data_IF_800254938479
#
_entry.id   IF_800254938479
#
_cell.length_a   1.000
_cell.length_b   1.000
_cell.length_c   1.000
_cell.angle_alpha   90.00
_cell.angle_beta   90.00
_cell.angle_gamma   90.00
#
_symmetry.space_group_name_H-M   'P 1'
#
loop_
_entity.id
_entity.type
_entity.pdbx_description
1 polymer ?
#
# COMPACT_ATOMS: atom_id res chain seq x y z
N UNK A 1 21.38 19.74 -9.23
CA UNK A 1 19.75 19.78 -9.32
C UNK A 1 19.71 19.36 -7.93
N UNK A 2 17.96 19.57 -7.73
CA UNK A 2 17.49 19.92 -6.41
C UNK A 2 16.89 17.66 -6.28
N UNK A 3 16.70 17.05 -4.97
CA UNK A 3 16.61 16.20 -4.68
C UNK A 3 15.51 16.32 -3.26
N UNK A 4 14.76 15.35 -3.06
CA UNK A 4 13.72 15.72 -1.97
C UNK A 4 13.71 14.22 -1.47
N UNK A 5 14.12 13.97 -0.43
CA UNK A 5 13.77 12.78 0.52
C UNK A 5 12.96 12.89 1.45
N UNK A 6 11.79 12.28 0.99
CA UNK A 6 10.36 12.14 1.76
C UNK A 6 10.37 11.24 2.60
N UNK A 7 10.43 11.11 4.37
CA UNK A 7 11.18 10.48 5.32
C UNK A 7 9.60 10.56 6.22
N UNK A 8 8.48 9.39 6.09
CA UNK A 8 7.35 9.45 7.29
C UNK A 8 8.31 8.88 8.21
N UNK A 9 7.48 9.93 9.65
CA UNK A 9 8.18 9.16 11.34
C UNK A 9 7.30 9.41 12.10
N UNK A 10 7.44 8.23 13.01
CA UNK A 10 6.55 8.11 13.78
C UNK A 10 6.99 7.24 15.16
N UNK A 11 7.73 8.03 16.31
CA UNK A 11 7.83 7.45 17.46
C UNK A 11 9.34 7.26 16.63
N UNK A 12 10.57 7.76 16.44
CA UNK A 12 11.63 7.74 15.54
C UNK A 12 12.70 8.80 16.40
N UNK A 13 12.73 8.85 17.02
CA UNK A 13 13.54 9.82 18.01
C UNK A 13 14.99 9.92 18.20
N UNK A 14 15.20 8.36 18.17
CA UNK A 14 16.07 8.09 18.36
C UNK A 14 17.06 7.75 17.21
N UNK A 15 16.76 7.32 15.87
CA UNK A 15 16.55 7.09 14.18
C UNK A 15 16.95 8.30 13.42
N UNK A 16 16.03 8.99 14.43
CA UNK A 16 16.08 10.60 13.15
C UNK A 16 17.55 11.55 13.13
N UNK A 17 18.20 11.88 14.18
CA UNK A 17 19.72 12.24 14.53
C UNK A 17 20.31 11.13 13.44
N UNK A 18 20.29 10.10 13.52
CA UNK A 18 21.64 9.21 13.06
C UNK A 18 21.21 9.79 11.23
N UNK A 19 20.12 9.05 11.18
CA UNK A 19 19.78 9.59 9.42
C UNK A 19 19.99 10.92 8.75
N UNK A 20 20.18 11.92 9.54
CA UNK A 20 20.27 13.20 9.10
C UNK A 20 21.65 13.59 9.13
N UNK A 21 22.86 12.86 9.82
CA UNK A 21 24.27 12.83 10.14
C UNK A 21 24.57 12.05 8.79
N UNK A 22 23.81 10.51 8.71
CA UNK A 22 24.41 10.11 7.54
C UNK A 22 23.76 10.57 6.51
N UNK A 23 22.94 11.32 5.92
CA UNK A 23 23.04 12.26 4.49
C UNK A 23 23.73 13.43 3.94
N UNK A 24 23.73 14.01 5.42
CA UNK A 24 24.30 15.05 5.16
C UNK A 24 26.30 14.44 5.22
N UNK A 25 26.76 13.68 5.40
CA UNK A 25 27.90 13.06 5.30
C UNK A 25 27.83 12.31 4.46
N UNK A 26 27.27 11.76 3.33
CA UNK A 26 27.41 10.54 2.47
C UNK A 26 28.12 11.44 1.31
N UNK A 27 29.45 11.50 0.90
CA UNK A 27 29.70 11.85 -0.72
C UNK A 27 29.03 11.64 -1.66
N UNK A 28 28.29 10.44 -1.91
CA UNK A 28 27.74 10.18 -3.29
C UNK A 28 26.65 11.45 -3.28
N UNK A 29 25.75 12.13 -2.25
CA UNK A 29 25.15 12.90 -2.50
C UNK A 29 25.33 14.86 -2.25
N UNK A 30 26.80 14.60 -1.83
CA UNK A 30 26.86 16.37 -1.84
C UNK A 30 26.90 17.40 -3.05
N UNK A 31 26.99 17.00 -4.53
CA UNK A 31 27.11 17.38 -5.40
C UNK A 31 25.54 17.82 -5.54
N UNK A 32 24.43 17.60 -4.87
CA UNK A 32 22.78 17.95 -5.36
C UNK A 32 22.71 18.57 -3.92
N UNK A 33 21.67 19.06 -4.60
CA UNK A 33 21.04 19.94 -3.33
C UNK A 33 19.78 19.44 -2.49
N UNK A 34 20.35 18.46 -1.45
CA UNK A 34 19.08 17.81 -0.72
C UNK A 34 18.48 18.15 0.22
N UNK A 35 17.03 18.03 -0.29
CA UNK A 35 15.98 18.61 0.93
C UNK A 35 15.79 17.45 1.51
N UNK A 36 15.43 17.25 2.31
CA UNK A 36 14.79 16.43 3.70
C UNK A 36 13.52 16.91 3.81
N UNK A 37 11.81 16.00 3.62
CA UNK A 37 10.83 16.50 4.39
C UNK A 37 10.67 15.45 5.38
N UNK A 38 10.16 16.02 6.60
CA UNK A 38 10.36 14.78 7.68
C UNK A 38 8.76 14.90 7.99
N UNK A 39 7.92 13.81 7.95
CA UNK A 39 6.76 14.02 7.96
C UNK A 39 6.49 13.35 9.41
N UNK A 40 6.04 14.17 10.17
CA UNK A 40 5.65 13.32 11.72
C UNK A 40 4.27 13.09 11.74
N UNK A 41 3.96 11.79 11.82
CA UNK A 41 2.56 11.13 11.91
C UNK A 41 1.90 11.43 13.49
N UNK A 42 1.96 12.25 13.94
CA UNK A 42 1.23 12.38 15.07
C UNK A 42 2.27 11.56 16.32
N UNK A 43 3.61 11.65 16.43
CA UNK A 43 4.39 10.71 17.39
C UNK A 43 4.23 11.53 18.70
N UNK A 44 4.59 10.65 19.73
CA UNK A 44 4.51 11.31 21.41
C UNK A 44 5.70 11.10 21.93
N UNK A 45 6.88 11.04 21.25
CA UNK A 45 8.18 11.02 22.08
C UNK A 45 8.59 12.72 21.48
N UNK A 46 10.01 12.83 21.60
CA UNK A 46 10.60 13.31 21.09
C UNK A 46 10.56 14.03 19.75
N UNK A 47 10.52 12.82 18.56
CA UNK A 47 10.61 13.03 17.71
C UNK A 47 10.05 14.61 16.53
N UNK A 48 9.06 15.35 16.96
CA UNK A 48 8.52 16.91 16.34
C UNK A 48 9.71 17.42 17.13
N UNK A 49 10.12 18.08 18.18
CA UNK A 49 11.22 18.83 18.60
C UNK A 49 12.57 18.65 18.05
N UNK A 50 13.04 17.22 17.78
CA UNK A 50 14.21 16.86 17.30
C UNK A 50 14.02 17.34 15.54
N UNK A 51 12.85 17.22 14.83
CA UNK A 51 12.69 18.00 13.49
C UNK A 51 12.99 19.01 12.94
N UNK A 52 12.16 19.87 13.79
CA UNK A 52 11.34 21.12 14.24
C UNK A 52 13.07 22.15 14.57
N UNK A 53 14.20 21.69 15.77
CA UNK A 53 15.48 21.67 15.30
C UNK A 53 16.12 21.72 14.32
N UNK A 54 15.88 20.29 13.65
CA UNK A 54 17.06 20.16 12.62
C UNK A 54 16.35 21.04 11.40
N UNK A 55 14.76 21.62 11.06
CA UNK A 55 14.38 22.74 10.17
C UNK A 55 15.04 23.96 10.42
N UNK A 56 14.99 24.25 11.83
CA UNK A 56 15.93 25.80 11.63
C UNK A 56 17.22 26.00 11.71
N UNK A 57 18.09 24.36 11.99
CA UNK A 57 19.53 24.70 11.74
C UNK A 57 19.76 24.69 10.49
N UNK A 58 19.11 23.92 9.63
CA UNK A 58 19.29 23.66 8.48
C UNK A 58 17.88 23.56 7.22
N UNK A 59 18.03 25.20 6.16
CA UNK A 59 16.61 25.40 5.01
C UNK A 59 17.06 24.01 4.47
N UNK A 60 17.46 23.22 4.41
CA UNK A 60 17.07 22.06 3.19
C UNK A 60 16.11 21.05 4.03
N UNK A 61 15.75 21.63 5.40
CA UNK A 61 15.16 20.26 6.39
C UNK A 61 13.62 20.92 6.25
N UNK A 62 12.70 20.15 5.65
CA UNK A 62 10.96 20.56 6.36
C UNK A 62 10.46 20.07 7.10
N UNK A 63 10.02 20.26 8.30
CA UNK A 63 9.42 19.50 9.02
C UNK A 63 7.83 19.87 9.20
N UNK A 64 6.81 18.63 8.47
CA UNK A 64 5.33 18.50 8.43
C UNK A 64 4.81 17.67 9.55
N UNK A 65 4.06 18.23 10.86
CA UNK A 65 3.31 17.85 11.63
C UNK A 65 1.98 17.01 11.63
N UNK A 66 1.44 15.89 11.88
CA UNK A 66 -0.17 15.52 11.82
C UNK A 66 -0.45 15.89 13.38
N UNK A 67 -2.05 16.34 13.25
CA UNK A 67 -2.77 16.70 13.95
C UNK A 67 -2.96 15.65 15.23
N UNK A 68 -2.92 14.12 14.51
CA UNK A 68 -2.92 12.87 14.98
C UNK A 68 -1.92 12.19 14.32
N UNK A 69 -2.09 10.72 14.47
CA UNK A 69 -2.16 9.47 13.36
C UNK A 69 -2.54 9.17 12.68
N UNK A 70 -2.33 9.37 11.04
CA UNK A 70 -3.17 9.24 10.17
C UNK A 70 -2.56 8.15 9.31
N UNK A 71 -1.30 7.42 9.68
CA UNK A 71 -0.92 6.00 8.95
C UNK A 71 0.14 6.89 7.98
N UNK A 72 1.04 5.81 7.90
CA UNK A 72 2.23 5.43 6.50
C UNK A 72 1.88 6.19 5.81
N UNK A 73 0.70 6.00 4.79
CA UNK A 73 0.13 5.91 3.75
C UNK A 73 0.02 7.38 3.23
N UNK A 74 -0.69 8.20 4.22
CA UNK A 74 -1.09 9.34 4.18
C UNK A 74 0.10 10.56 4.21
N UNK A 75 1.49 9.67 5.19
CA UNK A 75 2.53 10.90 5.62
C UNK A 75 3.14 10.35 4.42
N UNK A 76 3.81 9.65 3.50
CA UNK A 76 4.19 9.17 2.63
C UNK A 76 3.50 10.57 1.51
N UNK A 77 1.99 10.46 1.25
CA UNK A 77 1.46 11.51 0.40
C UNK A 77 1.37 12.87 0.55
N UNK A 78 1.61 13.61 1.90
CA UNK A 78 1.55 14.27 2.45
C UNK A 78 3.21 14.66 2.50
N UNK A 79 4.25 14.00 2.31
CA UNK A 79 5.82 14.43 1.88
C UNK A 79 5.46 14.38 0.52
N UNK A 80 5.09 13.84 -0.73
CA UNK A 80 4.96 14.21 -1.98
C UNK A 80 4.38 15.28 -2.42
N UNK A 81 3.49 15.82 -1.39
CA UNK A 81 2.89 17.63 -1.55
C UNK A 81 3.58 18.51 -1.79
N UNK A 82 4.26 18.31 -0.65
CA UNK A 82 5.56 19.29 -0.16
C UNK A 82 6.84 19.20 -0.78
N UNK A 83 7.42 18.14 -1.53
CA UNK A 83 8.44 18.30 -1.93
C UNK A 83 8.64 19.37 -2.99
N UNK A 84 9.88 19.75 -2.55
CA UNK A 84 10.08 20.45 -4.15
C UNK A 84 11.03 19.91 -4.72
N UNK A 85 11.97 19.23 -4.60
CA UNK A 85 13.34 18.68 -5.84
C UNK A 85 12.46 17.94 -6.87
N UNK A 86 13.18 17.60 -8.29
CA UNK A 86 13.39 17.64 -9.18
C UNK A 86 13.02 16.16 -9.41
N UNK A 87 14.00 15.36 -8.43
CA UNK A 87 13.83 13.93 -8.18
C UNK A 87 13.21 13.93 -6.81
N UNK A 88 11.99 13.04 -6.61
CA UNK A 88 11.76 12.75 -5.42
C UNK A 88 11.90 11.27 -4.76
N UNK A 89 11.99 10.86 -3.58
CA UNK A 89 12.78 9.27 -3.03
C UNK A 89 12.10 9.56 -2.26
N UNK A 90 11.03 8.41 -1.57
CA UNK A 90 10.44 8.05 -0.37
C UNK A 90 11.13 6.90 0.37
N UNK A 91 11.84 7.15 1.33
CA UNK A 91 12.86 6.33 2.01
C UNK A 91 12.26 6.18 3.57
N UNK A 92 12.71 5.33 4.15
CA UNK A 92 12.59 4.88 5.90
C UNK A 92 13.89 5.45 6.56
N UNK A 93 13.08 6.44 7.53
CA UNK A 93 14.19 6.89 8.61
C UNK A 93 15.18 5.37 9.22
N UNK A 94 14.82 4.31 9.25
CA UNK A 94 15.58 3.19 10.05
C UNK A 94 16.82 2.61 9.22
N UNK A 95 17.17 3.70 8.03
CA UNK A 95 18.47 3.39 7.39
C UNK A 95 18.33 1.20 6.71
N UNK A 96 17.08 1.00 6.54
CA UNK A 96 16.77 -0.53 6.24
C UNK A 96 17.36 0.03 4.84
N UNK A 97 16.89 0.65 3.98
CA UNK A 97 17.27 1.15 2.51
C UNK A 97 18.59 1.85 2.43
N UNK A 98 19.38 1.41 2.38
CA UNK A 98 21.10 1.97 2.07
C UNK A 98 20.94 3.21 1.44
N UNK A 99 21.58 4.45 1.48
CA UNK A 99 21.33 5.77 1.00
C UNK A 99 22.20 5.43 -0.40
N UNK A 100 23.63 4.64 0.07
CA UNK A 100 24.59 3.92 -1.15
C UNK A 100 23.89 3.66 -2.49
N UNK A 101 22.47 3.59 -2.78
CA UNK A 101 21.53 2.96 -3.93
C UNK A 101 20.91 4.41 -4.46
N UNK A 102 21.05 5.11 -3.42
CA UNK A 102 20.38 7.02 -4.25
C UNK A 102 21.45 7.02 -5.36
N UNK A 103 22.56 7.25 -5.66
CA UNK A 103 23.34 7.64 -6.86
C UNK A 103 23.08 7.02 -8.02
N UNK A 104 22.79 5.16 -7.90
CA UNK A 104 22.63 4.50 -9.03
C UNK A 104 20.68 4.51 -9.51
N UNK A 105 19.62 5.40 -8.67
CA UNK A 105 18.63 5.22 -8.72
C UNK A 105 18.91 7.07 -9.83
N UNK A 106 19.94 7.83 -9.13
CA UNK A 106 19.66 9.13 -10.04
C UNK A 106 20.22 8.76 -11.20
N UNK A 107 21.22 8.26 -11.26
CA UNK A 107 21.68 7.57 -13.11
C UNK A 107 20.90 6.92 -13.76
N UNK A 108 20.35 6.38 -13.11
CA UNK A 108 19.26 6.03 -14.36
C UNK A 108 18.45 6.70 -15.12
N UNK A 109 17.43 7.54 -13.87
CA UNK A 109 16.37 8.52 -14.08
C UNK A 109 17.10 9.41 -14.76
N UNK A 110 18.67 10.04 -14.87
CA UNK A 110 19.38 10.78 -15.91
C UNK A 110 19.37 10.08 -17.34
N UNK A 111 19.77 8.65 -17.66
CA UNK A 111 19.65 8.10 -18.88
C UNK A 111 18.23 8.11 -19.14
N UNK A 112 17.14 8.87 -18.73
CA UNK A 112 15.42 8.84 -19.09
C UNK A 112 14.58 8.08 -18.72
N UNK A 113 14.78 7.40 -17.22
CA UNK A 113 13.29 6.38 -16.97
C UNK A 113 12.60 8.26 -16.06
N UNK A 114 11.00 7.94 -15.66
CA UNK A 114 10.67 8.47 -15.19
C UNK A 114 10.08 7.95 -13.99
N UNK A 115 10.45 6.48 -13.36
CA UNK A 115 10.55 6.22 -12.49
C UNK A 115 12.11 5.24 -11.89
N UNK A 116 12.53 5.00 -10.95
CA UNK A 116 13.46 4.04 -11.33
C UNK A 116 13.01 3.18 -9.64
N UNK A 117 12.77 2.11 -9.72
CA UNK A 117 12.48 1.49 -8.51
C UNK A 117 13.79 0.15 -7.84
N UNK A 118 13.73 0.87 -6.67
CA UNK A 118 14.69 0.14 -5.38
C UNK A 118 14.36 -1.63 -5.35
N UNK A 119 14.76 -2.45 -6.14
CA UNK A 119 14.34 -3.70 -5.65
C UNK A 119 15.25 -4.91 -5.21
N UNK A 120 14.70 -5.40 -3.71
CA UNK A 120 15.51 -6.19 -3.09
C UNK A 120 15.63 -7.32 -3.79
N UNK A 121 17.26 -7.72 -3.82
CA UNK A 121 17.74 -9.23 -4.55
C UNK A 121 17.37 -10.00 -3.43
N UNK A 122 17.82 -10.00 -2.16
CA UNK A 122 17.69 -10.91 -1.10
C UNK A 122 16.63 -10.55 0.00
N UNK A 123 15.91 -12.17 0.16
CA UNK A 123 15.00 -12.75 1.13
C UNK A 123 15.16 -13.60 1.89
N UNK A 124 16.83 -13.72 2.11
CA UNK A 124 16.77 -14.63 2.61
C UNK A 124 16.89 -14.88 4.57
N UNK A 125 16.59 -13.43 4.89
CA UNK A 125 16.33 -13.00 6.61
C UNK A 125 14.71 -13.49 6.63
N UNK A 126 13.59 -13.20 5.67
CA UNK A 126 12.54 -13.85 5.95
C UNK A 126 12.33 -15.16 6.09
N UNK A 127 11.36 -15.44 6.83
CA UNK A 127 10.87 -17.20 7.06
C UNK A 127 9.95 -17.53 5.47
N UNK A 128 10.43 -18.54 5.38
CA UNK A 128 9.67 -20.02 4.29
C UNK A 128 8.43 -19.14 3.71
N UNK A 129 7.49 -19.16 4.85
CA UNK A 129 6.17 -19.35 5.23
C UNK A 129 5.99 -17.76 4.95
N UNK A 130 6.27 -16.70 4.87
CA UNK A 130 6.44 -15.48 5.01
C UNK A 130 6.30 -14.98 3.29
N UNK A 131 7.90 -15.77 2.62
CA UNK A 131 8.37 -15.51 1.48
C UNK A 131 7.03 -16.05 0.20
N UNK A 132 6.65 -17.50 1.04
CA UNK A 132 5.62 -18.08 -0.05
C UNK A 132 4.07 -17.41 -0.38
N UNK A 133 3.78 -16.66 1.25
CA UNK A 133 2.56 -15.98 1.09
C UNK A 133 3.06 -14.70 0.27
N UNK A 134 3.65 -13.90 0.30
CA UNK A 134 3.87 -12.78 -0.24
C UNK A 134 4.15 -13.49 -1.84
N UNK A 135 4.47 -14.36 -2.78
CA UNK A 135 4.67 -14.32 -3.70
C UNK A 135 3.34 -14.90 -4.35
N UNK A 136 2.50 -16.05 -3.41
CA UNK A 136 1.16 -16.28 -3.88
C UNK A 136 0.60 -14.55 -3.75
N UNK A 137 0.72 -13.79 -3.20
CA UNK A 137 -0.10 -12.62 -2.99
C UNK A 137 0.31 -12.03 -4.16
N UNK A 138 1.29 -11.93 -4.63
CA UNK A 138 1.86 -10.63 -5.63
C UNK A 138 0.84 -11.84 -6.95
N UNK A 139 1.16 -12.95 -6.78
CA UNK A 139 0.74 -14.02 -8.15
C UNK A 139 -0.66 -13.26 -8.46
N UNK A 140 -1.54 -13.82 -7.61
CA UNK A 140 -2.87 -13.57 -7.47
C UNK A 140 -3.40 -11.92 -7.53
N UNK A 141 -2.80 -10.91 -7.14
CA UNK A 141 -2.77 -9.59 -7.62
C UNK A 141 -2.51 -9.33 -8.48
N UNK A 142 -1.47 -9.98 -9.74
CA UNK A 142 -0.90 -8.77 -10.89
C UNK A 142 -2.13 -10.06 -11.78
N UNK A 143 -2.84 -11.04 -11.28
CA UNK A 143 -3.56 -11.59 -12.30
C UNK A 143 -5.02 -11.39 -12.28
N UNK A 144 -5.28 -10.31 -10.92
CA UNK A 144 -6.59 -9.92 -10.76
C UNK A 144 -6.98 -8.22 -11.04
N UNK A 145 -5.91 -7.76 -10.68
CA UNK A 145 -5.71 -6.53 -10.30
C UNK A 145 -5.15 -5.93 -11.63
N UNK A 146 -5.28 -4.58 -12.27
CA UNK A 146 -4.34 -4.13 -12.96
C UNK A 146 -4.27 -2.55 -12.22
N UNK A 147 -3.47 -1.84 -11.72
CA UNK A 147 -1.85 -2.18 -13.12
C UNK A 147 -1.10 -3.26 -11.86
N UNK A 148 -0.23 -4.14 -12.66
CA UNK A 148 0.58 -4.90 -11.94
C UNK A 148 2.12 -4.31 -10.91
N UNK A 149 1.65 -4.75 -9.72
CA UNK A 149 2.55 -4.93 -9.13
C UNK A 149 3.87 -5.49 -8.80
N UNK A 150 4.97 -4.65 -9.17
CA UNK A 150 6.45 -5.53 -9.14
C UNK A 150 7.17 -5.88 -7.30
N UNK A 151 7.41 -7.43 -8.05
CA UNK A 151 7.30 -8.26 -6.46
C UNK A 151 9.18 -7.42 -5.85
N UNK A 152 8.77 -7.55 -4.65
CA UNK A 152 10.08 -7.33 -3.90
C UNK A 152 10.26 -6.19 -3.82
N UNK A 153 9.65 -5.02 -4.73
CA UNK A 153 10.16 -3.32 -4.88
C UNK A 153 8.74 -2.70 -3.13
N UNK A 154 9.82 -2.20 -2.30
CA UNK A 154 8.86 -1.12 -1.28
C UNK A 154 8.49 0.30 -1.80
N UNK A 155 8.16 1.18 -0.75
CA UNK A 155 8.16 2.47 -1.26
C UNK A 155 9.45 3.40 -1.55
N UNK A 156 10.88 2.45 -1.36
CA UNK A 156 12.02 2.88 -1.81
C UNK A 156 12.12 3.20 -3.29
N UNK A 157 12.01 4.24 -3.75
CA UNK A 157 12.39 4.49 -5.11
C UNK A 157 12.72 5.75 -5.33
N UNK A 158 13.26 6.02 -6.71
CA UNK A 158 12.95 7.76 -7.23
C UNK A 158 12.14 7.62 -8.45
N UNK A 159 11.06 8.93 -7.95
CA UNK A 159 10.48 9.79 -9.29
C UNK A 159 10.97 11.29 -9.61
N UNK A 160 10.30 11.20 -11.12
CA UNK A 160 10.56 12.66 -11.46
C UNK A 160 9.42 13.39 -11.11
N UNK A 161 9.49 14.71 -10.89
CA UNK A 161 8.86 15.78 -10.60
C UNK A 161 7.33 15.59 -11.29
N UNK A 162 7.43 15.60 -12.67
CA UNK A 162 6.06 14.91 -13.42
C UNK A 162 5.24 13.63 -12.98
N UNK A 163 5.82 12.64 -12.47
CA UNK A 163 5.46 11.23 -11.93
C UNK A 163 4.41 12.19 -10.75
N UNK A 164 5.24 12.42 -9.97
CA UNK A 164 4.93 13.23 -8.82
C UNK A 164 3.43 14.04 -8.46
N UNK A 165 3.71 14.78 -9.87
CA UNK A 165 2.45 15.35 -10.12
C UNK A 165 1.40 15.08 -10.72
N UNK A 166 1.44 13.87 -11.19
CA UNK A 166 0.34 12.73 -11.47
C UNK A 166 0.02 12.37 -10.75
N UNK A 167 0.73 11.56 -9.77
CA UNK A 167 0.10 11.36 -8.41
C UNK A 167 -0.73 12.33 -7.19
N UNK A 168 -0.64 13.66 -7.55
CA UNK A 168 -1.04 14.23 -6.44
C UNK A 168 -2.21 14.62 -7.61
N UNK A 169 -2.43 14.49 -8.63
CA UNK A 169 -3.95 14.57 -9.22
C UNK A 169 -5.13 13.35 -9.13
N UNK A 170 -4.35 12.08 -7.89
CA UNK A 170 -5.49 10.96 -8.29
C UNK A 170 -6.57 11.51 -6.88
N UNK A 171 -7.66 11.19 -6.62
CA UNK A 171 -8.32 11.76 -5.63
C UNK A 171 -9.13 10.55 -4.93
N UNK A 172 -8.16 9.25 -5.04
CA UNK A 172 -8.33 8.49 -4.11
C UNK A 172 -8.14 8.87 -2.02
N UNK A 173 -8.72 8.58 -1.78
CA UNK A 173 -8.68 8.75 0.01
C UNK A 173 -8.44 7.58 0.46
N UNK A 174 -8.46 6.18 0.12
CA UNK A 174 -8.25 4.82 0.34
C UNK A 174 -7.09 5.26 -0.22
N UNK A 175 -5.37 5.32 0.00
CA UNK A 175 -4.09 5.16 -0.27
C UNK A 175 -3.36 3.94 0.15
N UNK A 176 -3.49 3.23 -0.98
CA UNK A 176 -2.96 2.05 -0.91
C UNK A 176 -1.34 2.38 -2.41
N UNK A 177 -0.51 3.23 -1.69
CA UNK A 177 0.68 3.82 -2.00
C UNK A 177 1.53 2.75 -3.11
N UNK A 178 1.45 1.55 -2.99
CA UNK A 178 2.17 0.19 -4.23
C UNK A 178 1.32 0.35 -5.40
N UNK A 179 0.31 0.38 -5.28
CA UNK A 179 -1.08 0.14 -6.29
C UNK A 179 -1.01 1.96 -7.36
N UNK A 180 -0.96 2.57 -6.35
CA UNK A 180 -0.99 4.00 -7.06
C UNK A 180 0.07 4.57 -7.63
N UNK A 181 1.76 4.30 -7.07
CA UNK A 181 2.46 4.27 -7.27
C UNK A 181 2.58 3.30 -9.18
N UNK A 182 2.61 2.80 -9.24
CA UNK A 182 2.21 1.60 -10.35
C UNK A 182 1.29 1.91 -11.34
N UNK A 183 -0.03 2.74 -10.85
CA UNK A 183 -0.52 3.11 -11.89
C UNK A 183 -0.81 3.82 -12.90
N UNK A 184 0.04 4.94 -12.47
CA UNK A 184 1.09 6.12 -12.61
C UNK A 184 1.27 5.77 -14.20
N UNK A 185 2.04 4.89 -13.55
CA UNK A 185 2.84 4.12 -15.38
C UNK A 185 4.40 5.08 -15.28
N UNK A 186 4.83 5.24 -16.70
CA UNK A 186 6.12 6.12 -16.99
C UNK A 186 6.86 5.06 -17.46
N UNK A 187 8.15 5.37 -18.28
CA UNK A 187 9.16 4.52 -18.02
C UNK A 187 10.17 4.44 -16.89
N UNK A 188 10.05 2.87 -16.49
CA UNK A 188 10.78 2.33 -15.03
C UNK A 188 11.56 1.74 -15.21
N UNK A 189 12.83 1.57 -14.47
CA UNK A 189 13.89 0.84 -14.41
C UNK A 189 14.14 0.41 -13.02
N UNK A 190 14.75 -0.24 -13.21
CA UNK A 190 15.36 -1.07 -11.68
C UNK A 190 16.81 -1.52 -11.43
N UNK A 191 17.08 -0.99 -10.05
CA UNK A 191 18.18 -0.82 -9.43
C UNK A 191 17.73 -2.15 -8.39
N UNK A 192 18.72 -3.30 -8.35
CA UNK A 192 19.11 -4.11 -7.26
C UNK A 192 19.81 -3.70 -6.11
N UNK A 193 18.89 -4.12 -5.32
CA UNK A 193 19.98 -3.78 -3.83
C UNK A 193 19.78 -4.68 -2.17
N UNK A 194 20.85 -5.13 -1.52
CA UNK A 194 20.80 -5.99 -0.43
C UNK A 194 20.16 -4.85 0.49
N UNK A 195 19.26 -5.38 1.39
CA UNK A 195 18.88 -4.73 2.80
C UNK A 195 19.51 -5.17 3.58
N UNK A 196 20.58 -3.68 4.12
CA UNK A 196 20.88 -3.26 5.33
C UNK A 196 19.99 -4.39 6.42
N UNK A 197 20.59 -4.04 7.95
CA UNK A 197 20.52 -4.82 9.13
C UNK A 197 19.55 -3.39 9.84
N UNK A 198 18.87 -3.24 10.39
CA UNK A 198 17.59 -1.73 11.54
C UNK A 198 18.71 -1.56 11.94
N UNK A 199 18.96 -0.05 12.20
CA UNK A 199 20.18 0.23 13.04
C UNK A 199 19.37 0.64 14.19
N UNK A 200 17.99 0.78 14.34
CA UNK A 200 17.28 0.74 15.97
C UNK A 200 16.13 0.21 15.73
N UNK A 201 15.22 -0.16 16.34
CA UNK A 201 13.56 -0.28 16.40
C UNK A 201 12.90 -1.63 15.92
N UNK A 202 12.15 -1.88 16.48
CA UNK A 202 11.16 -3.49 16.02
C UNK A 202 10.06 -3.02 15.28
N UNK A 203 9.83 -4.35 14.47
CA UNK A 203 8.53 -4.95 13.88
C UNK A 203 7.10 -4.76 14.11
N UNK A 204 6.48 -3.87 13.87
CA UNK A 204 5.16 -3.28 14.22
C UNK A 204 4.05 -4.40 13.42
N UNK A 205 4.54 -4.99 12.49
CA UNK A 205 3.38 -5.92 11.71
C UNK A 205 3.29 -7.24 12.39
N UNK A 206 1.85 -7.89 12.68
CA UNK A 206 1.05 -8.67 12.83
C UNK A 206 1.03 -9.80 11.43
N UNK A 207 0.22 -11.19 11.62
CA UNK A 207 -0.58 -12.01 10.46
C UNK A 207 -1.84 -11.32 10.14
N UNK A 208 -2.96 -10.52 11.18
CA UNK A 208 -3.91 -10.06 10.87
C UNK A 208 -3.91 -8.45 10.36
N UNK A 209 -2.95 -7.99 10.45
CA UNK A 209 -2.43 -6.24 9.28
C UNK A 209 -2.12 -6.81 8.09
N UNK A 210 -1.06 -7.82 7.86
CA UNK A 210 -0.51 -8.65 6.40
C UNK A 210 -2.37 -8.64 5.73
N UNK A 211 -3.29 -9.69 6.36
CA UNK A 211 -4.27 -9.84 5.73
C UNK A 211 -5.14 -8.72 5.68
N UNK A 212 -5.30 -7.95 6.04
CA UNK A 212 -6.36 -6.68 6.05
C UNK A 212 -5.28 -5.66 5.06
N UNK A 213 -4.13 -5.57 5.01
CA UNK A 213 -3.07 -5.05 3.76
C UNK A 213 -3.31 -5.66 2.64
N UNK A 214 -3.61 -7.21 2.12
CA UNK A 214 -3.70 -7.93 1.42
C UNK A 214 -5.19 -7.77 0.70
N UNK A 215 -6.18 -7.82 1.53
CA UNK A 215 -7.65 -7.01 1.11
C UNK A 215 -7.72 -6.14 1.08
N UNK A 216 -7.08 -5.17 1.28
CA UNK A 216 -7.13 -3.52 0.81
C UNK A 216 -6.64 -3.56 -0.94
N UNK A 217 -5.55 -4.29 -0.96
CA UNK A 217 -4.49 -4.22 -2.56
C UNK A 217 -5.76 -4.63 -3.18
N UNK A 218 -6.50 -5.98 -3.04
CA UNK A 218 -6.85 -6.57 -4.00
C UNK A 218 -8.43 -5.43 -4.06
N UNK A 219 -9.37 -5.38 -3.06
CA UNK A 219 -10.05 -4.67 -3.63
C UNK A 219 -10.30 -3.48 -3.78
N UNK A 220 -9.18 -2.43 -3.36
CA UNK A 220 -8.90 -1.45 -3.97
C UNK A 220 -8.40 -0.81 -5.68
N UNK A 221 -7.90 -2.17 -6.35
CA UNK A 221 -7.86 -2.19 -7.56
C UNK A 221 -8.06 -3.32 -8.23
N UNK A 222 -8.99 -4.14 -7.58
CA UNK A 222 -10.16 -4.98 -8.63
C UNK A 222 -11.51 -5.05 -7.95
N UNK A 223 -12.61 -5.72 -9.38
CA UNK A 223 -13.56 -5.68 -9.40
C UNK A 223 -13.74 -7.37 -9.60
N UNK A 224 -12.73 -8.42 -9.43
CA UNK A 224 -12.76 -9.84 -9.65
C UNK A 224 -13.66 -10.21 -8.36
N UNK A 225 -13.31 -9.76 -7.19
CA UNK A 225 -14.38 -10.59 -6.06
C UNK A 225 -15.79 -10.45 -5.85
N UNK A 226 -16.22 -9.32 -6.85
CA UNK A 226 -17.63 -9.15 -7.65
C UNK A 226 -17.92 -9.80 -8.36
N UNK A 227 -17.02 -10.07 -9.54
CA UNK A 227 -17.12 -10.79 -10.95
C UNK A 227 -17.41 -12.56 -10.29
N UNK A 228 -16.32 -12.84 -9.68
CA UNK A 228 -16.51 -14.40 -9.00
C UNK A 228 -17.68 -14.50 -8.87
N UNK A 229 -18.39 -13.25 -7.21
CA UNK A 229 -19.59 -13.78 -7.01
C UNK A 229 -20.78 -13.82 -7.62
N UNK A 230 -20.99 -12.64 -8.67
CA UNK A 230 -21.88 -13.51 -9.76
C UNK A 230 -22.26 -14.31 -10.98
N UNK A 231 -20.92 -14.84 -10.58
CA UNK A 231 -20.81 -16.40 -11.25
C UNK A 231 -20.80 -17.68 -10.02
N UNK A 232 -20.56 -17.33 -9.61
CA UNK A 232 -20.97 -18.63 -8.26
C UNK A 232 -22.41 -18.15 -7.84
N UNK A 233 -22.95 -17.11 -8.07
CA UNK A 233 -24.46 -17.26 -7.81
C UNK A 233 -24.95 -17.72 -8.99
N UNK A 234 -24.57 -17.44 -9.93
CA UNK A 234 -25.46 -17.75 -11.57
C UNK A 234 -25.68 -19.37 -11.42
N UNK A 235 -24.31 -19.91 -10.99
CA UNK A 235 -23.98 -21.68 -10.77
C UNK A 235 -25.21 -22.06 -9.95
N UNK A 236 -25.36 -21.23 -8.89
CA UNK A 236 -26.33 -21.74 -7.59
C UNK A 236 -27.36 -21.73 -8.43
N UNK A 237 -27.92 -20.71 -9.14
CA UNK A 237 -29.22 -20.31 -9.02
C UNK A 237 -29.50 -21.37 -10.31
N UNK A 238 -28.63 -21.92 -11.22
CA UNK A 238 -28.59 -22.86 -12.18
C UNK A 238 -28.85 -24.21 -11.63
N UNK A 239 -28.45 -24.63 -10.52
CA UNK A 239 -28.49 -25.85 -9.86
C UNK A 239 -29.71 -25.82 -9.23
N UNK A 240 -30.00 -24.81 -8.86
CA UNK A 240 -30.97 -24.86 -7.86
C UNK A 240 -32.43 -24.59 -8.62
N UNK A 241 -32.37 -24.07 -10.17
CA UNK A 241 -33.64 -24.05 -11.13
C UNK A 241 -33.53 -25.52 -11.57
N UNK A 242 -32.87 -26.44 -11.98
CA UNK A 242 -32.79 -28.07 -12.89
C UNK A 242 -32.99 -28.70 -11.35
N UNK A 243 -32.44 -28.70 -9.72
CA UNK A 243 -32.78 -29.50 -8.58
C UNK A 243 -34.51 -29.31 -8.71
N UNK A 244 -35.34 -28.35 -8.20
CA UNK A 244 -36.65 -27.49 -8.30
C UNK A 244 -37.00 -28.02 -9.70
N UNK A 245 -36.58 -28.01 -10.81
CA UNK A 245 -37.78 -28.64 -12.10
C UNK A 245 -37.30 -29.68 -11.96
N UNK A 246 -36.93 -30.50 -11.47
CA UNK A 246 -36.65 -32.25 -11.79
C UNK A 246 -37.88 -32.10 -10.33
N UNK A 247 -37.84 -31.94 -9.31
CA UNK A 247 -38.88 -32.40 -7.96
C UNK A 247 -40.56 -31.90 -8.65
N UNK A 248 -40.50 -31.07 -9.31
CA UNK A 248 -42.06 -30.83 -9.89
C UNK A 248 -42.40 -31.71 -10.79
N UNK A 249 -41.28 -31.83 -11.40
CA UNK A 249 -41.90 -32.72 -12.37
C UNK A 249 -41.86 -34.34 -12.38
N UNK A 250 -40.87 -35.11 -10.95
CA UNK A 250 -41.04 -36.13 -10.00
C UNK A 250 -42.60 -36.19 -9.65
N UNK A 251 -42.78 -35.36 -8.71
CA UNK A 251 -43.85 -35.02 -8.01
C UNK A 251 -45.22 -35.41 -9.01
N UNK A 252 -45.21 -34.81 -10.01
CA UNK A 252 -46.29 -34.83 -10.88
C UNK A 252 -46.49 -36.21 -11.98
N UNK A 253 -45.58 -36.93 -12.18
CA UNK A 253 -45.50 -38.15 -12.23
C UNK A 253 -45.39 -39.12 -11.22
N UNK A 254 -44.80 -39.56 -10.53
CA UNK A 254 -45.22 -40.43 -9.15
C UNK A 254 -45.38 -40.20 -8.21
N UNK A 255 -46.35 -39.06 -7.90
CA UNK A 255 -46.98 -38.78 -6.83
C UNK A 255 -46.21 -38.48 -5.37
N UNK A 256 -45.34 -38.56 -4.84
CA UNK A 256 -44.22 -39.07 -3.72
C UNK A 256 -44.51 -38.01 -2.69
N UNK A 257 -44.80 -38.73 -1.47
CA UNK A 257 -44.55 -38.21 -0.26
C UNK A 257 -43.24 -37.97 0.19
N UNK A 258 -42.14 -36.86 0.10
CA UNK A 258 -41.24 -36.59 0.49
C UNK A 258 -40.52 -36.31 1.70
N UNK A 259 -40.40 -37.19 2.74
CA UNK A 259 -39.56 -36.98 4.16
C UNK A 259 -38.38 -36.63 3.79
N UNK A 260 -38.27 -34.63 3.63
CA UNK A 260 -36.92 -33.93 3.23
C UNK A 260 -37.12 -33.30 4.27
N UNK A 261 -37.22 -33.27 5.51
CA UNK A 261 -37.02 -32.03 6.75
C UNK A 261 -35.51 -31.53 6.69
N UNK A 262 -34.54 -32.26 7.07
CA UNK A 262 -33.14 -32.61 7.31
C UNK A 262 -32.67 -31.73 5.73
N UNK A 263 -32.83 -32.36 4.61
CA UNK A 263 -32.45 -31.62 3.14
C UNK A 263 -32.88 -30.79 3.20
N UNK A 264 -33.83 -29.91 3.02
CA UNK A 264 -34.42 -28.37 3.43
C UNK A 264 -33.75 -27.67 4.33
N UNK A 265 -33.26 -28.00 5.71
CA UNK A 265 -32.77 -27.22 6.53
C UNK A 265 -31.29 -27.32 6.07
N UNK A 266 -30.96 -28.10 5.85
CA UNK A 266 -29.06 -28.09 5.23
C UNK A 266 -29.24 -27.12 3.98
N UNK A 267 -30.07 -27.59 2.76
CA UNK A 267 -29.95 -26.33 1.90
C UNK A 267 -30.16 -24.85 2.39
N UNK A 268 -31.30 -24.44 3.03
CA UNK A 268 -31.75 -23.13 4.18
C UNK A 268 -30.37 -22.58 4.49
N UNK A 269 -29.20 -23.36 5.44
CA UNK A 269 -27.99 -22.88 5.85
C UNK A 269 -27.02 -23.00 4.96
N UNK A 270 -27.23 -23.95 3.92
CA UNK A 270 -26.00 -23.64 2.83
C UNK A 270 -26.10 -22.29 2.31
N UNK A 271 -27.11 -22.20 1.99
CA UNK A 271 -27.77 -20.83 1.32
C UNK A 271 -27.45 -19.44 1.53
N UNK A 272 -28.02 -19.28 2.68
CA UNK A 272 -27.72 -18.31 3.72
C UNK A 272 -26.80 -17.90 4.39
N UNK A 273 -25.59 -19.24 4.22
CA UNK A 273 -24.49 -19.07 4.03
C UNK A 273 -23.50 -18.07 3.08
N UNK A 274 -24.00 -19.06 1.98
CA UNK A 274 -22.84 -18.40 0.45
C UNK A 274 -23.62 -16.70 0.56
N UNK A 275 -25.24 -16.55 0.79
CA UNK A 275 -25.27 -15.59 0.89
C UNK A 275 -24.80 -14.13 1.80
N UNK A 276 -24.16 -14.71 3.08
CA UNK A 276 -24.08 -14.01 3.76
C UNK A 276 -22.45 -13.66 3.52
N UNK A 277 -21.47 -14.52 3.01
CA UNK A 277 -20.54 -14.33 2.70
C UNK A 277 -20.71 -13.21 1.59
N UNK A 278 -21.49 -13.30 0.48
CA UNK A 278 -21.87 -12.43 -0.44
C UNK A 278 -21.90 -10.58 -0.35
N UNK A 279 -22.65 -10.72 0.60
CA UNK A 279 -23.34 -9.32 0.87
C UNK A 279 -21.99 -8.98 2.07
N UNK A 280 -21.05 -9.84 3.06
CA UNK A 280 -19.68 -9.29 3.41
C UNK A 280 -18.60 -8.79 2.20
N UNK A 281 -18.72 -9.58 1.47
CA UNK A 281 -17.73 -8.98 -0.25
C UNK A 281 -18.59 -7.64 -0.47
N UNK A 282 -19.74 -7.58 -0.54
CA UNK A 282 -20.32 -6.40 -1.22
C UNK A 282 -20.12 -5.40 -0.24
N UNK A 283 -20.28 -5.21 1.17
CA UNK A 283 -20.14 -4.72 2.23
C UNK A 283 -18.67 -3.89 2.40
N UNK A 284 -17.45 -4.50 1.90
CA UNK A 284 -16.07 -3.86 1.69
C UNK A 284 -16.21 -3.18 1.12
N UNK A 285 -17.13 -3.65 -0.12
CA UNK A 285 -16.57 -2.29 -1.54
C UNK A 285 -17.22 -1.17 -1.41
N UNK A 286 -18.46 -1.36 -0.38
CA UNK A 286 -19.36 -0.01 0.00
C UNK A 286 -18.78 1.15 0.81
N UNK A 287 -18.18 -0.05 2.14
CA UNK A 287 -17.38 1.01 3.34
C UNK A 287 -16.11 1.55 2.47
N UNK A 288 -15.77 1.08 1.58
CA UNK A 288 -14.44 2.01 0.35
C UNK A 288 -15.30 3.04 -0.32
N UNK A 289 -16.52 3.03 -1.23
CA UNK A 289 -17.12 4.08 -1.66
C UNK A 289 -17.77 4.91 -0.81
N UNK A 290 -18.02 4.42 0.41
CA UNK A 290 -18.59 5.06 1.80
C UNK A 290 -17.45 6.39 2.67
N UNK A 291 -15.59 5.76 1.82
CA UNK A 291 -14.60 6.67 2.58
C UNK A 291 -14.24 7.94 1.49
N UNK A 292 -14.25 7.30 -0.06
CA UNK A 292 -14.38 7.78 -1.46
C UNK A 292 -15.57 9.07 -0.93
N UNK A 293 -16.93 8.97 -1.08
CA UNK A 293 -17.74 9.79 -1.31
C UNK A 293 -17.51 10.97 0.22
N UNK A 294 -17.12 10.59 1.32
CA UNK A 294 -17.05 11.88 2.51
C UNK A 294 -15.93 12.96 1.96
N UNK A 295 -15.50 12.15 1.35
CA UNK A 295 -14.14 13.19 0.88
C UNK A 295 -13.18 14.08 1.59
N UNK A 296 -13.09 13.57 3.45
CA UNK A 296 -12.35 13.86 4.50
C UNK A 296 -10.83 13.87 3.85
N UNK A 297 -10.07 15.33 4.27
CA UNK A 297 -8.83 15.38 3.96
C UNK A 297 -7.94 14.05 4.14
N UNK A 298 -7.04 13.97 3.26
CA UNK A 298 -6.08 12.33 3.47
C UNK A 298 -5.31 12.77 5.29
N UNK A 299 -4.84 13.62 4.99
CA UNK A 299 -3.85 14.09 6.50
C UNK A 299 -4.54 16.15 6.77
N UNK A 300 -4.23 15.99 8.35
CA UNK A 300 -4.57 17.40 8.66
C UNK A 300 -3.00 17.85 8.90
N UNK A 301 -2.62 18.90 8.60
CA UNK A 301 -1.00 19.73 9.20
C UNK A 301 -1.47 20.25 10.30
N UNK A 302 -0.77 20.25 11.46
CA UNK A 302 -0.79 21.18 12.48
C UNK A 302 -0.17 22.68 12.24
N UNK A 303 -0.96 23.50 12.28
CA UNK A 303 -1.04 25.15 12.05
C UNK A 303 0.47 25.32 12.76
N UNK A 304 1.48 25.85 11.77
CA UNK A 304 2.47 26.49 12.54
C UNK A 304 2.04 27.36 13.00
N UNK A 305 2.06 27.64 14.77
CA UNK A 305 2.01 28.56 15.16
C UNK A 305 2.98 29.77 15.64
#
# INVERSE_FOLDING_TARGET
>A
MKISLVVPVFNEEATIPIFYKTVREFEGLQQHEVEIVFINDGSKDATESIINELAVADPLVVSLSFTRNFGKEPALFAGLDHATGEAIIPIDVNLQDPIEVIPHLIEKWQAGADMVLAKRSDRSTDSRLKRKSAEWFYKLHNKISNPQIEENVGDFRLMSREVVENIKLMPERNLFMKGVLSWVGGRTDVVEYARAERVAGSTKFNGWKLWNLALEGITSFSTFPLRMWTYIGLFIACISFTYGSWMIIDKLIFGNNVPGYPSILVSILFLGGIQLIGIGVLGEYIGRIYVEVKQRPKYILKGNK
#
